data_IF_609377726465
#
_entry.id   IF_609377726465
#
_cell.length_a   1.000
_cell.length_b   1.000
_cell.length_c   1.000
_cell.angle_alpha   90.00
_cell.angle_beta   90.00
_cell.angle_gamma   90.00
#
_symmetry.space_group_name_H-M   'P 1'
#
loop_
_entity.id
_entity.type
_entity.pdbx_description
1 polymer ?
#
# COMPACT_ATOMS: atom_id res chain seq x y z
N UNK A 1 9.82 12.10 -9.25
CA UNK A 1 9.09 11.50 -9.70
C UNK A 1 7.70 11.77 -9.70
N UNK A 2 6.60 11.10 -10.12
CA UNK A 2 5.39 11.61 -10.27
C UNK A 2 4.31 10.30 -9.89
N UNK A 3 3.84 10.19 -8.92
CA UNK A 3 3.49 9.10 -8.35
C UNK A 3 1.61 10.17 -8.32
N UNK A 4 1.45 10.52 -9.12
CA UNK A 4 0.08 10.33 -9.49
C UNK A 4 -0.91 9.62 -10.42
N UNK A 5 -2.31 9.17 -10.16
CA UNK A 5 -2.79 7.79 -10.92
C UNK A 5 -1.99 6.31 -11.02
N UNK A 6 -1.15 6.21 -9.99
CA UNK A 6 -0.50 5.28 -10.18
C UNK A 6 -1.07 3.40 -10.24
N UNK A 7 -2.12 3.45 -11.55
CA UNK A 7 -2.97 2.35 -11.23
C UNK A 7 -2.89 1.97 -12.50
N UNK A 8 -3.05 0.10 -12.66
CA UNK A 8 -3.39 -0.35 -14.33
C UNK A 8 -4.37 -1.43 -13.87
N UNK A 9 -5.05 -2.03 -15.27
CA UNK A 9 -6.00 -3.30 -15.26
C UNK A 9 -5.07 -4.01 -16.06
N UNK A 10 -5.17 -5.26 -15.26
CA UNK A 10 -4.76 -6.53 -15.85
C UNK A 10 -5.42 -7.68 -16.83
N UNK A 11 -6.05 -7.44 -18.31
CA UNK A 11 -7.17 -8.41 -18.48
C UNK A 11 -6.52 -9.46 -19.10
N UNK A 12 -6.73 -10.52 -18.30
CA UNK A 12 -6.11 -11.98 -18.23
C UNK A 12 -7.11 -12.83 -19.62
N UNK A 13 -5.84 -13.41 -21.00
CA UNK A 13 -6.40 -14.18 -21.78
C UNK A 13 -7.68 -14.92 -21.95
N UNK A 14 -7.60 -15.55 -20.92
CA UNK A 14 -8.72 -16.40 -20.06
C UNK A 14 -9.39 -16.38 -18.71
N UNK A 15 -10.67 -16.32 -18.41
CA UNK A 15 -11.14 -15.91 -16.49
C UNK A 15 -10.64 -16.90 -16.09
N UNK A 16 -10.51 -16.66 -14.85
CA UNK A 16 -9.90 -17.61 -13.63
C UNK A 16 -11.29 -18.83 -13.19
N UNK A 17 -10.82 -19.39 -12.71
CA UNK A 17 -11.77 -20.00 -11.98
C UNK A 17 -11.72 -19.66 -10.20
N UNK A 18 -12.99 -19.55 -9.86
CA UNK A 18 -13.09 -19.23 -8.13
C UNK A 18 -12.81 -19.79 -7.17
N UNK A 19 -12.52 -19.97 -6.43
CA UNK A 19 -12.39 -21.51 -5.44
C UNK A 19 -11.66 -20.85 -4.03
N UNK A 20 -11.97 -21.81 -3.09
CA UNK A 20 -11.19 -21.49 -1.59
C UNK A 20 -10.08 -20.84 -1.59
N UNK A 21 -9.25 -20.87 -3.07
CA UNK A 21 -7.87 -20.16 -3.02
C UNK A 21 -8.01 -18.86 -3.98
N UNK A 22 -9.35 -18.45 -4.43
CA UNK A 22 -8.91 -17.82 -5.30
C UNK A 22 -9.89 -16.47 -5.36
N UNK A 23 -10.16 -15.71 -5.06
CA UNK A 23 -11.72 -14.87 -5.14
C UNK A 23 -11.17 -13.77 -5.90
N UNK A 24 -11.92 -12.74 -5.79
CA UNK A 24 -12.18 -11.27 -6.25
C UNK A 24 -12.23 -10.28 -4.56
N UNK A 25 -11.78 -8.91 -5.03
CA UNK A 25 -12.05 -7.91 -3.79
C UNK A 25 -12.79 -7.39 -4.29
N UNK A 26 -13.54 -6.67 -3.06
CA UNK A 26 -14.42 -5.49 -3.38
C UNK A 26 -13.99 -4.15 -3.82
N UNK A 27 -14.46 -3.67 -4.20
CA UNK A 27 -13.97 -2.14 -4.60
C UNK A 27 -14.68 -1.13 -3.93
N UNK A 28 -13.84 -0.09 -3.48
CA UNK A 28 -14.30 0.87 -2.18
C UNK A 28 -15.63 1.59 -3.29
N UNK A 29 -16.54 2.06 -2.76
CA UNK A 29 -17.07 3.23 -3.26
C UNK A 29 -16.44 4.33 -3.78
N UNK A 30 -17.39 5.14 -4.73
CA UNK A 30 -16.62 6.61 -5.17
C UNK A 30 -16.33 7.62 -4.29
N UNK A 31 -15.27 7.69 -4.44
CA UNK A 31 -14.70 9.17 -3.22
C UNK A 31 -14.66 8.33 -1.71
N UNK A 32 -14.77 7.29 -1.45
CA UNK A 32 -14.92 6.46 -0.49
C UNK A 32 -13.05 6.45 -0.07
N UNK A 33 -12.81 7.25 1.14
CA UNK A 33 -11.32 7.03 1.66
C UNK A 33 -11.17 6.78 3.39
N UNK A 34 -10.60 5.77 3.39
CA UNK A 34 -9.92 5.27 4.67
C UNK A 34 -9.61 6.00 5.53
N UNK A 35 -10.81 5.80 6.82
CA UNK A 35 -10.39 6.92 7.77
C UNK A 35 -8.99 6.48 8.78
N UNK A 36 -8.70 8.03 8.83
CA UNK A 36 -7.62 7.29 10.12
C UNK A 36 -7.35 6.35 11.18
N UNK A 37 -6.39 5.67 11.36
CA UNK A 37 -5.74 5.26 12.67
C UNK A 37 -7.17 3.88 11.97
N UNK A 38 -7.50 3.42 11.07
CA UNK A 38 -7.95 2.38 10.46
C UNK A 38 -6.75 1.66 9.95
N UNK A 39 -6.90 0.38 10.51
CA UNK A 39 -5.73 -0.80 10.37
C UNK A 39 -5.99 -1.11 9.25
N UNK A 40 -5.16 -1.84 8.51
CA UNK A 40 -5.75 -2.12 7.36
C UNK A 40 -4.65 -2.97 7.14
N UNK A 41 -4.35 -4.22 6.42
CA UNK A 41 -3.54 -5.23 5.53
C UNK A 41 -2.92 -5.15 4.46
N UNK A 42 -1.64 -5.37 4.40
CA UNK A 42 -0.78 -5.40 3.16
C UNK A 42 -0.41 -7.08 3.04
N UNK A 43 -0.10 -7.42 2.18
CA UNK A 43 -0.02 -9.06 1.50
C UNK A 43 0.69 -8.41 0.72
N UNK A 44 1.63 -9.80 0.99
CA UNK A 44 3.11 -9.68 -0.20
C UNK A 44 3.86 -11.14 -0.53
N UNK A 45 4.93 -10.55 -1.61
CA UNK A 45 6.22 -11.32 -1.53
C UNK A 45 7.44 -10.37 -1.24
N UNK A 46 7.19 -9.61 -1.13
CA UNK A 46 8.55 -8.56 -0.84
C UNK A 46 9.67 -9.13 -0.06
N UNK A 47 10.52 -8.05 -0.24
CA UNK A 47 11.80 -8.59 0.80
C UNK A 47 11.06 -8.27 2.35
N UNK A 48 11.76 -9.15 2.89
CA UNK A 48 11.22 -9.29 4.99
C UNK A 48 12.02 -8.34 5.58
N UNK A 49 13.09 -7.57 4.82
CA UNK A 49 13.57 -6.79 5.57
C UNK A 49 14.21 -5.87 4.06
N UNK A 50 14.87 -4.00 4.86
CA UNK A 50 15.41 -3.66 3.55
C UNK A 50 16.66 -3.85 2.62
N UNK A 51 17.69 -5.24 3.85
CA UNK A 51 18.68 -5.65 3.21
C UNK A 51 18.51 -7.36 3.18
N UNK A 52 17.54 -7.80 3.45
CA UNK A 52 17.17 -8.64 3.61
C UNK A 52 17.10 -9.57 2.27
N UNK A 53 16.10 -10.89 1.96
CA UNK A 53 15.80 -11.64 0.91
C UNK A 53 14.57 -11.77 0.97
N UNK A 54 13.63 -11.77 -0.63
CA UNK A 54 12.53 -11.78 -0.92
C UNK A 54 11.80 -13.08 -0.19
N UNK A 55 10.52 -12.82 -0.05
CA UNK A 55 9.86 -14.22 0.53
C UNK A 55 9.88 -15.26 -0.36
N UNK A 56 10.20 -16.20 -0.04
CA UNK A 56 9.37 -17.27 -0.89
C UNK A 56 7.86 -17.78 -0.17
N UNK A 57 7.54 -17.18 0.72
CA UNK A 57 5.91 -17.23 1.10
C UNK A 57 5.41 -16.07 0.90
N UNK A 58 3.78 -16.06 0.67
CA UNK A 58 3.35 -14.77 1.09
C UNK A 58 3.53 -14.35 2.37
N UNK A 59 3.54 -13.00 3.00
CA UNK A 59 3.25 -12.66 4.45
C UNK A 59 2.51 -11.28 3.83
N UNK A 60 2.20 -11.40 5.66
CA UNK A 60 1.13 -10.08 5.88
C UNK A 60 1.66 -9.02 6.75
N UNK A 61 0.84 -8.31 6.68
CA UNK A 61 1.44 -6.46 7.77
C UNK A 61 0.34 -6.07 8.17
N UNK A 62 0.16 -5.63 9.13
CA UNK A 62 -1.00 -4.55 9.91
C UNK A 62 -0.65 -3.23 10.05
N UNK A 63 -0.87 -2.56 9.00
CA UNK A 63 -0.60 -0.75 8.71
C UNK A 63 -1.56 -0.22 9.11
N UNK A 64 -1.69 1.05 10.03
CA UNK A 64 -2.68 2.30 10.38
C UNK A 64 -2.64 2.97 8.95
N UNK A 65 -3.57 3.53 8.56
CA UNK A 65 -3.55 5.00 8.03
C UNK A 65 -3.61 5.77 9.30
N UNK A 66 -2.55 7.01 7.98
CA UNK A 66 -1.86 8.08 8.78
C UNK A 66 -2.42 9.66 8.08
N UNK A 67 -2.74 10.41 8.86
CA UNK A 67 -3.20 11.79 8.22
C UNK A 67 -2.20 12.12 7.71
N UNK A 68 -2.51 12.94 6.42
CA UNK A 68 -2.06 13.46 4.99
C UNK A 68 -0.91 14.25 5.57
N UNK A 69 -1.05 15.16 6.21
CA UNK A 69 -0.08 16.60 6.81
C UNK A 69 0.53 15.86 7.61
N UNK A 70 1.07 14.55 8.41
CA UNK A 70 1.52 13.94 8.64
C UNK A 70 2.65 13.15 8.34
N UNK A 71 2.05 12.55 7.16
CA UNK A 71 2.98 11.85 6.03
C UNK A 71 3.55 12.81 5.09
N UNK A 72 3.34 13.76 4.84
CA UNK A 72 4.01 14.85 4.05
C UNK A 72 5.14 15.55 4.84
N UNK A 73 4.82 15.33 6.30
CA UNK A 73 5.76 16.32 6.96
C UNK A 73 7.03 15.04 7.46
N UNK A 74 6.50 14.05 7.48
CA UNK A 74 7.36 13.07 7.60
C UNK A 74 8.59 12.71 6.34
N UNK A 75 8.14 12.45 5.12
CA UNK A 75 8.24 12.24 3.84
C UNK A 75 9.52 13.43 3.70
N UNK A 76 9.08 14.64 3.79
CA UNK A 76 9.79 15.89 3.79
C UNK A 76 10.88 15.86 4.59
N UNK A 77 10.78 15.52 5.56
CA UNK A 77 12.03 15.23 6.86
C UNK A 77 13.31 14.49 6.33
N UNK A 78 12.13 13.19 5.52
CA UNK A 78 12.90 12.05 5.29
C UNK A 78 14.14 12.68 3.97
N UNK A 79 13.01 13.48 2.69
CA UNK A 79 13.38 14.22 1.77
C UNK A 79 14.23 15.43 1.86
N UNK A 80 15.21 15.44 1.54
CA UNK A 80 16.12 17.06 0.98
C UNK A 80 15.12 18.10 0.51
N UNK A 81 13.74 17.43 0.12
CA UNK A 81 13.05 18.43 -0.95
C UNK A 81 11.48 17.88 -0.28
N UNK A 82 10.65 19.48 -0.67
CA UNK A 82 9.24 19.14 -0.43
C UNK A 82 8.63 18.08 -0.72
N UNK A 83 7.83 17.28 -0.08
CA UNK A 83 6.64 16.18 -0.60
C UNK A 83 5.61 16.67 -0.75
N UNK A 84 5.15 16.61 -1.65
CA UNK A 84 3.31 17.02 -1.56
C UNK A 84 3.15 15.28 -2.02
N UNK A 85 1.97 15.05 -0.94
CA UNK A 85 1.17 13.83 -1.41
C UNK A 85 0.24 14.26 -3.12
N UNK A 86 0.34 13.00 -3.92
CA UNK A 86 -0.72 13.25 -4.65
C UNK A 86 -2.11 12.95 -4.35
N UNK A 87 -3.06 13.22 -5.05
CA UNK A 87 -5.02 13.81 -4.38
C UNK A 87 -5.21 12.09 -5.15
N UNK A 88 -4.01 11.31 -5.67
CA UNK A 88 -4.73 9.85 -5.70
C UNK A 88 -4.47 9.20 -5.27
N UNK A 89 -3.67 9.65 -3.61
CA UNK A 89 -2.92 8.39 -2.86
C UNK A 89 -3.30 8.99 -1.57
N UNK A 90 -3.07 7.99 -0.81
CA UNK A 90 -2.73 8.51 1.03
C UNK A 90 -1.74 7.34 1.47
N UNK A 91 -1.50 8.25 2.58
CA UNK A 91 -0.37 7.07 3.63
C UNK A 91 -1.20 5.90 5.15
N UNK A 92 -0.33 5.64 4.85
CA UNK A 92 0.25 4.00 6.03
C UNK A 92 1.09 3.26 6.53
N UNK A 93 1.02 3.26 7.44
CA UNK A 93 2.36 2.65 8.21
C UNK A 93 2.67 3.66 9.67
N UNK A 94 4.27 3.76 9.64
CA UNK A 94 4.91 4.92 10.58
C UNK A 94 4.74 4.38 11.86
N UNK A 95 3.61 3.38 12.49
CA UNK A 95 3.75 2.72 13.59
C UNK A 95 4.51 1.02 13.40
N UNK A 96 5.94 1.09 14.42
CA UNK A 96 6.18 -0.13 14.36
C UNK A 96 7.28 -0.31 13.30
N UNK A 97 7.85 -1.68 13.38
CA UNK A 97 8.95 -2.01 11.69
C UNK A 97 7.89 -2.48 10.60
N UNK A 98 6.73 -2.41 10.46
CA UNK A 98 5.65 -3.15 9.88
C UNK A 98 5.57 -2.43 8.71
N UNK A 99 5.89 -2.57 7.68
CA UNK A 99 5.54 -2.09 6.20
C UNK A 99 5.78 -2.84 4.63
N UNK A 100 4.88 -2.29 3.96
CA UNK A 100 5.58 -2.94 2.60
C UNK A 100 6.78 -2.43 2.24
N UNK A 101 7.35 -3.30 1.70
CA UNK A 101 8.92 -3.11 0.80
C UNK A 101 9.55 -4.10 -0.13
N UNK A 102 10.08 -3.57 -1.09
CA UNK A 102 10.13 -3.60 -2.59
C UNK A 102 11.71 -4.12 -2.60
#
# INVERSE_FOLDING_TARGET
MNLDNDISLLRLQKPLNLNDNVCVICLPTSGEMPKESTKCTVTGYGFVSKDGDMSLKIREAEVPIIDDLECMTNVTEALTNPFILPASSFCAGGQGQQDACQ
#
